data_IF_189762851886
#
_entry.id   IF_189762851886
#
_cell.length_a   1.000
_cell.length_b   1.000
_cell.length_c   1.000
_cell.angle_alpha   90.00
_cell.angle_beta   90.00
_cell.angle_gamma   90.00
#
_symmetry.space_group_name_H-M   'P 1'
#
loop_
_entity.id
_entity.type
_entity.pdbx_description
1 polymer ?
#
# COMPACT_ATOMS: atom_id res chain seq x y z
N UNK A 1 -9.83 -20.80 19.94
CA UNK A 1 -10.01 -20.51 17.94
C UNK A 1 -8.65 -20.79 17.84
N UNK A 2 -8.87 -21.80 16.97
CA UNK A 2 -7.16 -22.74 16.49
C UNK A 2 -6.47 -21.66 15.70
N UNK A 3 -4.87 -21.67 15.79
CA UNK A 3 -4.38 -21.34 15.27
C UNK A 3 -4.11 -20.96 13.39
N UNK A 4 -4.76 -21.98 12.68
CA UNK A 4 -5.28 -22.31 11.15
C UNK A 4 -6.05 -21.76 10.82
N UNK A 5 -7.18 -21.25 12.02
CA UNK A 5 -8.45 -20.22 11.32
C UNK A 5 -7.92 -18.64 11.35
N UNK A 6 -7.33 -18.47 12.12
CA UNK A 6 -6.58 -17.38 12.30
C UNK A 6 -5.58 -16.73 10.81
N UNK A 7 -4.88 -17.70 10.59
CA UNK A 7 -3.63 -17.70 9.83
C UNK A 7 -4.23 -17.81 8.17
N UNK A 8 -5.53 -18.50 8.33
CA UNK A 8 -6.71 -18.44 7.14
C UNK A 8 -7.33 -17.19 6.71
N UNK A 9 -7.93 -16.26 7.78
CA UNK A 9 -8.61 -14.97 7.97
C UNK A 9 -7.20 -14.00 7.24
N UNK A 10 -6.03 -13.98 7.63
CA UNK A 10 -5.20 -13.34 7.35
C UNK A 10 -4.58 -13.27 6.27
N UNK A 11 -4.76 -14.28 5.12
CA UNK A 11 -3.94 -14.82 4.04
C UNK A 11 -5.72 -14.26 3.40
N UNK A 12 -6.70 -14.51 3.69
CA UNK A 12 -8.04 -13.59 2.84
C UNK A 12 -7.54 -12.37 3.13
N UNK A 13 -7.49 -11.63 4.47
CA UNK A 13 -7.26 -9.83 4.11
C UNK A 13 -6.13 -9.97 2.83
N UNK A 14 -4.75 -10.30 3.69
CA UNK A 14 -3.84 -10.12 2.44
C UNK A 14 -3.82 -9.70 1.27
N UNK A 15 -4.43 -11.03 0.38
CA UNK A 15 -5.22 -11.13 -1.10
C UNK A 15 -5.81 -10.04 -1.24
N UNK A 16 -6.59 -9.75 -0.91
CA UNK A 16 -7.76 -8.87 -0.96
C UNK A 16 -7.35 -7.19 -0.45
N UNK A 17 -6.52 -7.38 -0.04
CA UNK A 17 -5.61 -5.81 0.05
C UNK A 17 -5.23 -5.15 -1.14
N UNK A 18 -4.55 -6.32 -1.75
CA UNK A 18 -3.39 -6.03 -2.92
C UNK A 18 -4.37 -5.54 -4.11
N UNK A 19 -5.71 -6.34 -4.15
CA UNK A 19 -6.20 -6.49 -5.38
C UNK A 19 -7.16 -4.64 -5.00
N UNK A 20 -7.24 -4.49 -3.75
CA UNK A 20 -8.10 -2.89 -3.35
C UNK A 20 -7.54 -1.60 -3.86
N UNK A 21 -6.10 -2.16 -3.47
CA UNK A 21 -5.29 -0.81 -3.32
C UNK A 21 -4.39 -0.28 -4.81
N UNK A 22 -4.22 -1.27 -5.22
CA UNK A 22 -3.24 -1.25 -6.42
C UNK A 22 -4.10 -0.51 -7.62
N UNK A 23 -4.39 0.65 -8.07
CA UNK A 23 -4.59 1.77 -8.70
C UNK A 23 -3.78 1.99 -9.69
N UNK A 24 -4.23 2.17 -11.10
CA UNK A 24 -3.55 2.91 -12.16
C UNK A 24 -3.62 4.23 -11.84
N UNK A 25 -2.23 4.84 -11.91
CA UNK A 25 -1.81 6.54 -11.78
C UNK A 25 -1.34 6.82 -12.89
N UNK A 26 -1.45 6.20 -13.73
CA UNK A 26 -0.55 6.52 -14.73
C UNK A 26 -1.23 7.77 -15.43
N UNK A 27 -2.35 8.42 -15.72
CA UNK A 27 -2.84 9.84 -16.04
C UNK A 27 -2.61 10.74 -15.13
N UNK A 28 -2.59 10.24 -13.69
CA UNK A 28 -2.18 11.46 -12.39
C UNK A 28 -0.83 11.60 -12.43
N UNK A 29 -0.08 10.71 -12.88
CA UNK A 29 1.45 10.69 -13.35
C UNK A 29 2.20 11.35 -14.22
N UNK A 30 1.00 11.58 -15.41
CA UNK A 30 1.80 12.22 -16.72
C UNK A 30 1.36 13.44 -16.77
N UNK A 31 0.35 14.17 -15.94
CA UNK A 31 -0.23 15.65 -15.85
C UNK A 31 0.78 15.86 -14.71
N UNK A 32 1.07 15.30 -13.48
CA UNK A 32 1.65 16.00 -13.27
C UNK A 32 3.42 15.99 -13.76
N UNK A 33 3.72 14.71 -14.80
CA UNK A 33 5.14 15.56 -15.28
C UNK A 33 5.39 16.55 -16.38
N UNK A 34 3.98 16.85 -16.87
CA UNK A 34 3.87 17.75 -17.87
C UNK A 34 3.71 18.77 -17.25
N UNK A 35 3.14 19.08 -16.65
CA UNK A 35 2.95 20.49 -15.42
C UNK A 35 4.03 21.01 -14.84
N UNK A 36 5.46 19.71 -14.44
CA UNK A 36 7.05 20.33 -14.14
C UNK A 36 7.79 20.83 -15.48
N UNK A 37 7.34 20.35 -16.66
CA UNK A 37 8.38 20.27 -17.58
C UNK A 37 9.57 19.06 -17.21
N UNK A 38 9.22 17.97 -16.59
CA UNK A 38 9.82 17.22 -16.53
C UNK A 38 10.25 15.92 -18.09
N UNK A 39 11.77 15.39 -18.29
CA UNK A 39 11.88 14.99 -19.22
C UNK A 39 11.45 13.69 -18.80
N UNK A 40 11.11 12.82 -19.44
CA UNK A 40 10.73 11.32 -19.28
C UNK A 40 11.82 10.39 -19.98
N UNK A 41 12.65 9.65 -19.29
CA UNK A 41 13.58 8.55 -19.76
C UNK A 41 13.09 6.87 -19.85
N UNK A 42 11.64 7.05 -19.44
CA UNK A 42 11.04 5.84 -19.57
C UNK A 42 9.79 5.88 -19.88
N UNK A 43 8.77 4.94 -20.16
CA UNK A 43 7.57 4.91 -20.18
C UNK A 43 6.41 5.18 -19.05
N UNK A 44 5.68 6.13 -18.95
CA UNK A 44 4.74 6.26 -17.56
C UNK A 44 4.52 4.72 -17.06
N UNK A 45 3.83 3.85 -18.46
CA UNK A 45 3.12 2.72 -17.84
C UNK A 45 4.02 1.61 -17.58
N UNK A 46 5.46 1.62 -18.10
CA UNK A 46 6.52 0.87 -17.55
C UNK A 46 6.89 1.49 -16.08
N UNK A 47 7.26 2.50 -15.52
CA UNK A 47 7.55 3.24 -14.13
C UNK A 47 5.79 2.54 -13.57
N UNK A 48 5.05 2.58 -13.80
CA UNK A 48 3.54 1.64 -13.12
C UNK A 48 4.02 0.89 -12.51
N UNK A 49 4.17 0.03 -13.70
CA UNK A 49 4.27 -1.75 -13.59
C UNK A 49 5.55 -1.66 -12.25
N UNK A 50 6.83 -1.55 -13.12
CA UNK A 50 8.33 -1.00 -12.29
C UNK A 50 7.69 -0.44 -10.57
N UNK A 51 6.74 0.30 -10.50
CA UNK A 51 6.63 0.99 -8.85
C UNK A 51 6.08 -0.44 -8.41
N UNK A 52 4.55 -0.91 -9.17
CA UNK A 52 3.62 -1.54 -8.16
C UNK A 52 4.58 -2.79 -7.77
N UNK A 53 5.47 -3.76 -9.10
CA UNK A 53 6.49 -4.72 -8.43
C UNK A 53 7.15 -4.26 -7.05
N UNK A 54 7.86 -3.07 -7.25
CA UNK A 54 8.98 -2.56 -6.28
C UNK A 54 8.20 -2.30 -4.65
N UNK A 55 6.72 -1.85 -4.78
CA UNK A 55 6.49 -1.64 -3.23
C UNK A 55 5.88 -3.17 -2.84
N UNK A 56 5.49 -4.00 -3.86
CA UNK A 56 4.55 -5.52 -3.19
C UNK A 56 5.64 -6.36 -3.01
N UNK A 57 7.36 -6.21 -3.46
CA UNK A 57 8.07 -7.19 -3.37
C UNK A 57 8.93 -6.87 -1.84
N UNK A 58 9.02 -5.64 -1.75
CA UNK A 58 9.25 -5.36 -0.28
C UNK A 58 8.30 -4.64 0.51
N UNK A 59 7.14 -4.68 0.23
CA UNK A 59 6.02 -4.48 1.56
C UNK A 59 5.79 -6.11 2.23
N UNK A 60 5.77 -5.72 3.72
CA UNK A 60 5.64 -6.82 4.69
C UNK A 60 4.00 -6.60 5.27
N UNK A 61 3.05 -7.60 5.72
CA UNK A 61 1.76 -7.81 6.20
C UNK A 61 2.49 -7.95 7.13
N UNK A 62 2.71 -6.79 8.18
CA UNK A 62 2.79 -7.08 9.59
C UNK A 62 1.20 -7.01 10.38
N UNK A 63 0.91 -7.50 11.24
CA UNK A 63 -0.28 -8.34 11.86
C UNK A 63 -0.24 -7.14 13.57
N UNK A 64 1.03 -7.11 13.93
CA UNK A 64 1.48 -6.67 15.12
C UNK A 64 0.25 -5.66 15.48
N UNK A 65 0.77 -4.05 14.72
CA UNK A 65 0.07 -3.58 14.27
C UNK A 65 -1.47 -3.16 14.42
N UNK A 66 -2.01 -3.98 13.53
CA UNK A 66 -3.57 -4.41 13.57
C UNK A 66 -4.30 -4.20 14.70
N UNK A 67 -5.11 -2.80 14.84
CA UNK A 67 -6.31 -3.00 15.34
C UNK A 67 -7.41 -2.59 14.92
N UNK A 68 -8.65 -2.72 16.10
CA UNK A 68 -10.06 -2.71 15.30
C UNK A 68 -10.30 -1.60 15.16
N UNK A 69 -10.70 -1.03 13.92
CA UNK A 69 -11.22 0.17 13.32
C UNK A 69 -12.60 0.05 12.72
N UNK A 70 -13.79 0.71 13.61
CA UNK A 70 -14.72 1.21 12.81
C UNK A 70 -14.74 2.15 11.87
N UNK A 71 -14.05 3.10 11.40
CA UNK A 71 -14.10 4.33 10.32
C UNK A 71 -13.84 3.67 9.34
N UNK A 72 -14.30 4.34 7.81
CA UNK A 72 -13.05 3.70 6.71
C UNK A 72 -11.73 4.26 6.31
N UNK A 73 -11.24 3.49 5.82
CA UNK A 73 -9.80 3.71 5.43
C UNK A 73 -9.50 5.37 5.09
N UNK A 74 -8.90 5.83 5.60
CA UNK A 74 -8.69 7.48 4.99
C UNK A 74 -7.26 7.48 4.72
N UNK A 75 -6.23 6.41 4.88
CA UNK A 75 -4.84 6.66 4.46
C UNK A 75 -4.59 6.30 2.87
N UNK A 76 -5.81 6.07 1.90
CA UNK A 76 -5.77 5.15 0.63
C UNK A 76 -5.45 6.90 -0.31
N UNK A 77 -5.58 7.73 0.05
CA UNK A 77 -5.68 8.57 -1.33
C UNK A 77 -3.74 9.33 -0.58
N UNK A 78 -3.06 9.24 0.66
CA UNK A 78 -2.03 9.40 0.65
C UNK A 78 -1.51 8.22 -0.01
N UNK A 79 -1.48 7.43 0.30
CA UNK A 79 -0.98 6.25 -0.57
C UNK A 79 -0.99 6.20 -1.70
N UNK A 80 -1.90 6.84 -2.84
CA UNK A 80 -1.98 6.96 -4.25
C UNK A 80 -0.99 8.17 -3.99
N UNK A 81 -0.76 9.33 -3.83
CA UNK A 81 0.08 10.74 -4.07
C UNK A 81 1.08 9.75 -3.92
N UNK A 82 2.10 9.20 -2.89
CA UNK A 82 3.10 8.74 -2.93
C UNK A 82 3.36 7.83 -3.72
N UNK A 83 2.34 6.97 -4.22
CA UNK A 83 2.74 5.83 -5.31
C UNK A 83 2.74 6.98 -6.68
N UNK A 84 2.25 7.95 -6.89
CA UNK A 84 2.56 9.05 -8.30
C UNK A 84 3.96 8.95 -7.93
N UNK A 85 4.69 9.67 -6.86
CA UNK A 85 5.54 10.37 -6.66
C UNK A 85 6.80 9.41 -6.95
N UNK A 86 6.27 7.79 -6.43
CA UNK A 86 7.26 7.05 -6.81
C UNK A 86 7.53 6.51 -8.85
N UNK A 87 6.26 6.78 -9.14
CA UNK A 87 5.70 6.34 -10.86
C UNK A 87 6.74 7.65 -11.63
N UNK A 88 6.61 8.55 -10.96
CA UNK A 88 7.02 10.19 -11.37
C UNK A 88 8.97 9.92 -11.59
N UNK A 89 9.31 9.76 -10.28
CA UNK A 89 10.76 9.04 -9.92
C UNK A 89 11.34 8.09 -11.05
N UNK A 90 10.71 7.18 -10.78
CA UNK A 90 11.39 6.15 -11.90
C UNK A 90 10.93 6.62 -13.54
N UNK A 91 9.82 7.12 -13.91
CA UNK A 91 10.18 7.75 -15.02
C UNK A 91 11.21 8.24 -15.64
N UNK A 92 11.52 9.53 -14.63
CA UNK A 92 12.65 10.27 -14.76
C UNK A 92 14.29 9.72 -14.34
N UNK A 93 14.55 8.83 -13.59
CA UNK A 93 15.26 7.70 -13.70
C UNK A 93 15.43 6.90 -14.76
N UNK A 94 14.49 6.74 -15.75
CA UNK A 94 15.24 5.59 -16.71
C UNK A 94 14.98 4.19 -16.14
N UNK A 95 14.01 4.26 -15.21
CA UNK A 95 13.76 3.00 -14.22
C UNK A 95 14.65 2.33 -13.39
N UNK A 96 15.57 3.58 -13.08
CA UNK A 96 16.84 2.90 -12.28
C UNK A 96 16.93 3.28 -10.96
N UNK A 97 17.73 2.96 -10.12
CA UNK A 97 17.24 3.24 -8.57
C UNK A 97 18.66 4.63 -8.41
N UNK A 98 17.97 5.80 -7.79
CA UNK A 98 18.31 6.61 -7.54
C UNK A 98 18.09 7.31 -6.17
N UNK A 99 18.63 8.37 -5.47
CA UNK A 99 18.21 9.12 -4.71
C UNK A 99 16.75 9.48 -4.02
N UNK A 100 15.99 9.50 -5.26
CA UNK A 100 14.80 10.16 -5.35
C UNK A 100 14.03 9.31 -5.58
N UNK A 101 14.41 7.76 -6.17
CA UNK A 101 13.64 7.12 -6.62
C UNK A 101 13.48 6.22 -4.77
N UNK A 102 15.03 5.99 -4.14
CA UNK A 102 14.80 5.63 -2.90
C UNK A 102 13.72 6.20 -1.67
N UNK A 103 13.93 7.42 -1.94
CA UNK A 103 13.17 8.49 -1.06
C UNK A 103 11.78 8.64 -1.68
N UNK A 104 11.04 8.19 -2.63
CA UNK A 104 10.12 7.92 -2.87
C UNK A 104 9.22 6.89 -2.41
N UNK A 105 10.39 5.40 -2.66
CA UNK A 105 9.88 4.57 -2.63
C UNK A 105 9.56 4.36 -0.73
N UNK A 106 10.49 4.78 0.28
CA UNK A 106 10.37 4.67 1.55
C UNK A 106 8.87 5.39 1.73
N UNK A 107 8.42 6.66 1.58
CA UNK A 107 7.47 7.41 1.62
C UNK A 107 5.95 6.42 0.80
N UNK A 108 6.25 5.89 0.07
CA UNK A 108 5.25 5.33 -0.85
C UNK A 108 4.51 3.81 0.13
N UNK A 109 6.28 3.00 0.57
CA UNK A 109 6.56 2.03 2.04
C UNK A 109 5.53 2.41 2.65
N UNK A 110 5.59 3.78 3.60
CA UNK A 110 5.49 4.02 4.75
C UNK A 110 3.89 3.97 4.67
N UNK A 111 3.25 4.51 3.77
CA UNK A 111 1.71 5.37 3.50
C UNK A 111 1.13 4.03 2.77
N UNK A 112 1.58 2.76 2.55
CA UNK A 112 1.25 1.69 2.62
C UNK A 112 0.83 0.98 3.50
N UNK A 113 1.82 0.73 4.23
CA UNK A 113 1.88 0.04 5.58
C UNK A 113 0.67 0.97 6.65
N UNK A 114 0.50 2.00 6.56
CA UNK A 114 -0.48 2.70 7.49
C UNK A 114 -1.96 2.25 6.73
N UNK A 115 -1.73 2.07 5.51
CA UNK A 115 -2.99 2.07 4.79
C UNK A 115 -3.43 0.51 5.13
N UNK A 116 -2.52 -0.12 5.38
CA UNK A 116 -3.34 -1.69 5.43
C UNK A 116 -3.34 -1.78 6.82
N UNK A 117 -2.73 -0.99 8.04
CA UNK A 117 -2.91 -1.32 9.20
C UNK A 117 -4.32 -0.65 9.37
N UNK A 118 -5.10 0.03 8.98
CA UNK A 118 -6.48 1.06 8.62
C UNK A 118 -7.41 -0.30 8.28
N UNK A 119 -6.44 -0.73 6.89
CA UNK A 119 -8.00 -2.00 6.27
C UNK A 119 -8.31 -3.26 6.66
N UNK A 120 -7.06 -3.27 7.29
CA UNK A 120 -6.79 -4.62 7.76
C UNK A 120 -7.49 -4.82 9.16
N UNK A 121 -7.33 -3.83 9.72
CA UNK A 121 -8.54 -3.09 11.21
C UNK A 121 -9.22 -3.28 10.59
N UNK A 122 -10.07 -2.04 9.96
CA UNK A 122 -11.44 -2.16 9.13
C UNK A 122 -12.19 -3.87 8.86
N UNK A 123 -11.45 -4.38 8.48
CA UNK A 123 -11.95 -6.13 7.70
C UNK A 123 -12.39 -6.96 8.83
N UNK A 124 -11.75 -6.65 9.57
CA UNK A 124 -11.55 -7.76 11.16
C UNK A 124 -12.45 -7.34 11.96
N UNK A 125 -12.88 -6.12 11.77
CA UNK A 125 -13.98 -5.37 12.78
C UNK A 125 -15.42 -5.51 12.02
N UNK A 126 -15.54 -5.00 10.66
CA UNK A 126 -16.98 -5.42 10.03
C UNK A 126 -17.09 -6.97 8.93
N UNK A 127 -16.65 -7.65 9.30
CA UNK A 127 -16.58 -9.14 9.49
C UNK A 127 -16.09 -9.91 10.58
N UNK A 128 -17.53 -10.51 11.12
CA UNK A 128 -17.35 -11.31 12.28
C UNK A 128 -16.59 -12.51 12.34
N UNK A 129 -16.72 -13.11 10.70
CA UNK A 129 -15.65 -14.26 10.19
C UNK A 129 -14.05 -13.74 10.32
N UNK A 130 -13.63 -12.82 10.21
CA UNK A 130 -12.27 -12.35 10.56
C UNK A 130 -12.01 -11.43 11.64
N UNK A 131 -12.54 -11.19 12.44
CA UNK A 131 -12.35 -11.14 13.86
C UNK A 131 -11.29 -12.11 14.32
N UNK A 132 -10.90 -13.10 14.25
CA UNK A 132 -10.18 -13.85 14.50
C UNK A 132 -8.92 -13.71 13.98
N UNK A 133 -8.48 -12.66 13.03
CA UNK A 133 -7.32 -12.08 12.64
C UNK A 133 -6.44 -11.28 13.33
N UNK A 134 -7.15 -11.09 14.36
CA UNK A 134 -6.60 -9.68 15.34
C UNK A 134 -6.40 -10.26 16.51
N UNK A 135 -5.67 -10.38 17.31
CA UNK A 135 -5.31 -10.65 18.35
C UNK A 135 -6.45 -9.65 19.81
N UNK A 136 -7.45 -9.99 20.77
CA UNK A 136 -7.43 -8.84 21.60
C UNK A 136 -6.34 -8.97 22.07
N UNK A 137 -5.53 -7.51 22.64
CA UNK A 137 -5.27 -6.73 23.35
C UNK A 137 -6.61 -6.53 24.40
N UNK A 138 -6.90 -7.64 25.55
CA UNK A 138 -7.63 -7.49 26.87
C UNK A 138 -7.47 -6.14 27.50
N UNK A 139 -8.03 -5.44 27.24
CA UNK A 139 -8.24 -4.99 28.45
C UNK A 139 -8.56 -4.99 29.89
N UNK A 140 -7.46 -5.49 30.68
CA UNK A 140 -7.69 -5.98 32.00
C UNK A 140 -7.72 -4.50 32.96
N UNK A 141 -9.19 -4.66 33.56
CA UNK A 141 -8.91 -5.50 34.67
C UNK A 141 -10.68 -5.94 34.55
#
# INVERSE_FOLDING_TARGET
MNERTRAGARHHIERHFRESVDRDVTGVAAELLQERGDTLHAPIREAHDAATTLLFSRFAYTWDDVVYVYDRPRGRERYLTTKVRLVTALARSGLHRSPDVDTALHAALSALHALWTEWAGHQATTTDALAPAVVEHGVTP
#
